data_IF_967736884820
#
_entry.id   IF_967736884820
#
_cell.length_a   1.000
_cell.length_b   1.000
_cell.length_c   1.000
_cell.angle_alpha   90.00
_cell.angle_beta   90.00
_cell.angle_gamma   90.00
#
_symmetry.space_group_name_H-M   'P 1'
#
loop_
_entity.id
_entity.type
_entity.pdbx_description
1 polymer ?
#
# COMPACT_ATOMS: atom_id res chain seq x y z
N UNK A 1 0.91 38.03 -37.97
CA UNK A 1 2.25 37.47 -37.71
C UNK A 1 1.78 37.23 -36.16
N UNK A 2 0.57 35.97 -35.82
CA UNK A 2 -0.17 35.31 -35.20
C UNK A 2 0.53 34.66 -34.06
N UNK A 3 1.30 35.12 -32.94
CA UNK A 3 2.03 34.58 -32.31
C UNK A 3 1.11 33.38 -31.34
N UNK A 4 1.41 32.30 -31.36
CA UNK A 4 0.35 31.15 -31.25
C UNK A 4 0.44 31.16 -29.59
N UNK A 5 -0.70 30.88 -28.89
CA UNK A 5 -1.49 31.49 -27.43
C UNK A 5 -1.39 30.45 -26.60
N UNK A 6 -0.86 30.69 -25.33
CA UNK A 6 0.01 29.06 -24.84
C UNK A 6 -1.27 28.43 -24.06
N UNK A 7 -2.79 28.07 -25.05
CA UNK A 7 -3.78 27.24 -25.22
C UNK A 7 -3.57 26.55 -25.98
N UNK A 8 -2.78 26.40 -27.19
CA UNK A 8 -2.52 25.60 -27.89
C UNK A 8 -1.54 24.34 -27.66
N UNK A 9 -1.07 24.22 -26.63
CA UNK A 9 -0.46 22.97 -26.44
C UNK A 9 -1.11 21.72 -26.02
N UNK A 10 -1.64 21.10 -27.03
CA UNK A 10 -2.51 20.16 -27.14
C UNK A 10 -1.07 19.27 -26.29
N UNK A 11 -1.73 18.73 -25.13
CA UNK A 11 -1.36 17.72 -24.26
C UNK A 11 -1.15 16.54 -24.82
N UNK A 12 0.36 15.71 -24.76
CA UNK A 12 -0.07 14.23 -26.03
C UNK A 12 -0.55 13.48 -24.68
N UNK A 13 -2.31 13.39 -24.64
CA UNK A 13 -2.74 12.34 -24.11
C UNK A 13 -3.19 10.72 -24.14
N UNK A 14 -2.99 10.61 -25.04
CA UNK A 14 -3.81 9.36 -25.82
C UNK A 14 -2.70 8.07 -25.56
N UNK A 15 -1.00 8.38 -25.77
CA UNK A 15 0.25 7.10 -25.21
C UNK A 15 0.19 7.06 -23.93
N UNK A 16 0.13 7.57 -23.39
CA UNK A 16 0.64 7.31 -21.66
C UNK A 16 -0.73 7.08 -20.83
N UNK A 17 -1.80 6.52 -21.48
CA UNK A 17 -2.84 5.85 -21.02
C UNK A 17 -2.65 4.26 -21.05
N UNK A 18 -2.37 3.79 -21.69
CA UNK A 18 -2.55 2.02 -22.01
C UNK A 18 -1.27 1.71 -21.52
N UNK A 19 -0.14 1.98 -21.79
CA UNK A 19 0.69 1.60 -20.75
C UNK A 19 0.44 1.79 -19.02
N UNK A 20 0.10 2.60 -18.69
CA UNK A 20 -0.06 2.91 -17.45
C UNK A 20 -1.14 2.01 -17.24
N UNK A 21 -2.05 1.47 -18.09
CA UNK A 21 -3.65 0.62 -17.56
C UNK A 21 -2.69 -1.02 -17.51
N UNK A 22 -1.61 -1.28 -18.35
CA UNK A 22 -1.05 -2.26 -17.97
C UNK A 22 -0.47 -2.61 -17.27
N UNK A 23 0.53 -1.42 -16.89
CA UNK A 23 1.74 -2.16 -15.42
C UNK A 23 0.42 -2.35 -14.66
N UNK A 24 -0.84 -1.38 -14.19
CA UNK A 24 -1.53 -1.70 -12.45
C UNK A 24 -2.05 -3.00 -13.15
N UNK A 25 -2.44 -3.62 -14.17
CA UNK A 25 -3.26 -5.00 -14.11
C UNK A 25 -2.31 -5.66 -13.74
N UNK A 26 -0.81 -5.91 -14.37
CA UNK A 26 0.09 -6.73 -13.70
C UNK A 26 0.55 -6.50 -12.14
N UNK A 27 0.56 -5.61 -11.71
CA UNK A 27 1.12 -5.19 -10.36
C UNK A 27 -0.60 -5.61 -9.36
N UNK A 28 -1.76 -5.41 -9.64
CA UNK A 28 -2.55 -6.18 -9.24
C UNK A 28 -3.28 -7.89 -9.49
N UNK A 29 -2.30 -8.40 -10.23
CA UNK A 29 -2.21 -9.41 -10.92
C UNK A 29 -0.86 -10.19 -10.18
N UNK A 30 0.17 -9.83 -9.94
CA UNK A 30 0.95 -10.39 -9.24
C UNK A 30 0.67 -10.23 -7.29
N UNK A 31 0.05 -8.86 -7.05
CA UNK A 31 -0.47 -8.74 -6.04
C UNK A 31 -1.39 -9.89 -5.23
N UNK A 32 -2.41 -10.44 -6.14
CA UNK A 32 -3.31 -11.17 -6.54
C UNK A 32 -2.71 -12.50 -6.35
N UNK A 33 -1.53 -12.88 -7.39
CA UNK A 33 -1.09 -14.46 -7.42
C UNK A 33 -0.25 -14.46 -5.52
N UNK A 34 0.74 -13.03 -5.00
CA UNK A 34 1.37 -13.47 -3.98
C UNK A 34 0.40 -13.35 -2.45
N UNK A 35 -0.69 -12.97 -2.62
CA UNK A 35 -1.76 -13.19 -1.64
C UNK A 35 -1.82 -14.64 -1.48
N UNK A 36 -2.05 -15.47 -2.54
CA UNK A 36 -2.57 -16.77 -1.60
C UNK A 36 -1.72 -17.77 -1.40
N UNK A 37 -0.97 -17.43 -0.68
CA UNK A 37 -0.25 -18.11 0.38
C UNK A 37 -0.17 -17.48 1.20
N UNK A 38 -0.73 -16.26 1.75
CA UNK A 38 -1.08 -15.09 2.77
C UNK A 38 -2.53 -16.16 3.26
N UNK A 39 -3.31 -16.20 2.27
CA UNK A 39 -4.93 -16.60 2.74
C UNK A 39 -4.56 -17.88 2.93
N UNK A 40 -3.53 -18.75 2.79
CA UNK A 40 -3.43 -20.35 3.46
C UNK A 40 -2.73 -20.10 4.85
N UNK A 41 -1.81 -19.23 5.01
CA UNK A 41 -1.05 -18.93 6.38
C UNK A 41 -2.25 -18.96 7.08
N UNK A 42 -3.39 -17.55 6.52
CA UNK A 42 -4.62 -16.77 7.57
C UNK A 42 -5.24 -18.19 7.59
N UNK A 43 -5.68 -19.36 7.17
CA UNK A 43 -6.39 -20.27 7.23
C UNK A 43 -5.83 -21.21 8.07
N UNK A 44 -4.53 -21.53 8.22
CA UNK A 44 -4.11 -22.82 9.09
C UNK A 44 -3.17 -22.20 10.04
N UNK A 45 -2.84 -21.14 10.48
CA UNK A 45 -2.03 -20.70 12.03
C UNK A 45 -3.15 -20.00 12.65
N UNK A 46 -3.91 -20.61 13.74
CA UNK A 46 -4.58 -19.81 14.91
C UNK A 46 -4.00 -18.49 15.30
N UNK A 47 -2.43 -18.29 14.93
CA UNK A 47 -2.15 -16.92 15.40
C UNK A 47 -2.42 -16.13 14.14
N UNK A 48 -2.60 -16.53 13.22
CA UNK A 48 -3.39 -15.69 12.27
C UNK A 48 -4.53 -15.23 11.01
N UNK A 49 -5.40 -16.28 12.52
CA UNK A 49 -6.82 -16.83 12.21
C UNK A 49 -7.44 -15.08 11.78
N UNK A 50 -7.29 -13.97 12.78
CA UNK A 50 -7.56 -12.46 12.16
C UNK A 50 -6.91 -11.83 11.33
N UNK A 51 -5.84 -12.30 10.29
CA UNK A 51 -4.86 -11.44 9.68
C UNK A 51 -5.76 -11.25 8.49
N UNK A 52 -7.22 -11.72 8.20
CA UNK A 52 -7.41 -11.59 6.89
C UNK A 52 -8.53 -10.16 7.13
N UNK A 53 -9.24 -9.79 8.88
CA UNK A 53 -9.87 -8.90 9.61
C UNK A 53 -9.12 -7.79 9.40
N UNK A 54 -7.81 -8.20 9.86
CA UNK A 54 -6.76 -7.22 9.90
C UNK A 54 -6.16 -6.36 8.58
N UNK A 55 -6.38 -7.09 7.07
CA UNK A 55 -5.97 -6.91 6.09
C UNK A 55 -7.32 -6.02 5.64
N UNK A 56 -8.36 -6.01 5.63
CA UNK A 56 -9.69 -5.45 5.17
C UNK A 56 -9.68 -4.35 6.14
N UNK A 57 -9.15 -3.68 7.39
CA UNK A 57 -9.43 -2.60 8.24
C UNK A 57 -8.12 -2.14 7.33
N UNK A 58 -7.29 -2.29 7.61
CA UNK A 58 -5.59 -1.81 6.38
C UNK A 58 -5.72 -1.55 5.57
N UNK A 59 -6.87 -2.41 4.62
CA UNK A 59 -7.00 -1.60 3.22
C UNK A 59 -7.65 -0.43 3.37
N UNK A 60 -9.03 0.10 4.44
CA UNK A 60 -9.72 0.91 4.09
C UNK A 60 -9.39 2.59 3.51
N UNK A 61 -8.01 2.69 3.78
CA UNK A 61 -7.84 3.53 3.06
C UNK A 61 -7.06 3.82 1.68
N UNK A 62 -6.70 3.09 1.05
CA UNK A 62 -7.04 2.27 -0.22
C UNK A 62 -7.78 3.44 -1.12
N UNK A 63 -9.26 3.34 -0.39
CA UNK A 63 -10.41 4.00 -1.13
C UNK A 63 -10.09 5.37 -1.19
N UNK A 64 -9.52 5.66 -0.27
CA UNK A 64 -9.64 7.26 -0.50
C UNK A 64 -8.28 7.39 -1.51
N UNK A 65 -7.33 6.87 -1.29
CA UNK A 65 -6.21 6.91 -2.15
C UNK A 65 -6.37 7.01 -3.53
N UNK A 66 -7.55 6.07 -3.79
CA UNK A 66 -8.05 5.78 -5.21
C UNK A 66 -8.54 6.83 -5.84
N UNK A 67 -9.63 7.47 -4.89
CA UNK A 67 -10.28 9.04 -5.29
C UNK A 67 -9.69 10.36 -4.97
N UNK A 68 -8.43 10.50 -4.83
CA UNK A 68 -7.88 11.43 -4.79
C UNK A 68 -6.95 10.79 -6.09
N UNK A 69 -6.25 10.29 -6.76
CA UNK A 69 -5.46 9.43 -7.84
C UNK A 69 -6.44 10.22 -9.39
N UNK A 70 -7.97 9.64 -9.33
CA UNK A 70 -8.81 10.07 -10.66
C UNK A 70 -8.64 12.26 -10.24
N UNK A 71 -8.12 13.00 -9.22
CA UNK A 71 -7.73 14.14 -9.46
C UNK A 71 -6.71 14.36 -9.85
N UNK A 72 -5.92 13.28 -10.97
CA UNK A 72 -4.84 13.37 -11.73
C UNK A 72 -3.05 13.73 -11.61
N UNK A 73 -2.89 13.23 -10.10
CA UNK A 73 -1.60 13.11 -9.36
C UNK A 73 -1.01 11.75 -9.82
N UNK A 74 0.16 11.64 -10.46
CA UNK A 74 1.02 10.28 -10.69
C UNK A 74 2.38 10.54 -10.30
N UNK A 75 2.54 9.30 -9.94
CA UNK A 75 3.72 8.96 -9.36
C UNK A 75 4.00 7.65 -9.89
N UNK A 76 5.00 7.40 -10.69
CA UNK A 76 5.60 7.06 -11.73
C UNK A 76 6.53 5.74 -10.81
N UNK A 77 7.63 6.67 -10.12
CA UNK A 77 8.81 5.83 -9.44
C UNK A 77 8.85 4.57 -8.59
N UNK A 78 7.48 4.65 -7.53
CA UNK A 78 7.36 3.83 -6.79
C UNK A 78 6.49 2.28 -6.87
N UNK A 79 6.44 3.00 -8.43
CA UNK A 79 5.50 1.39 -9.30
C UNK A 79 6.38 0.98 -9.88
N UNK A 80 7.54 1.27 -10.21
CA UNK A 80 8.55 0.33 -10.59
C UNK A 80 9.53 -0.65 -9.82
N UNK A 81 9.47 -0.03 -8.99
CA UNK A 81 9.80 -0.65 -7.59
C UNK A 81 9.38 -1.54 -6.97
N UNK A 82 7.79 -1.39 -6.85
CA UNK A 82 7.36 -2.50 -6.25
C UNK A 82 7.23 -3.85 -7.79
N UNK A 83 7.12 -3.75 -8.67
CA UNK A 83 7.49 -4.58 -9.61
C UNK A 83 8.86 -5.32 -9.62
N UNK A 84 9.89 -4.42 -9.35
CA UNK A 84 11.02 -5.33 -9.46
C UNK A 84 10.90 -6.00 -8.09
N UNK A 85 10.77 -5.38 -6.97
CA UNK A 85 10.83 -6.24 -6.08
C UNK A 85 9.69 -8.08 -5.75
N UNK A 86 8.45 -7.09 -6.60
CA UNK A 86 7.41 -8.54 -6.80
C UNK A 86 8.22 -9.58 -7.55
N UNK A 87 8.87 -9.23 -8.76
CA UNK A 87 10.20 -10.25 -9.50
C UNK A 87 11.22 -10.90 -8.91
N UNK A 88 11.74 -10.07 -8.02
CA UNK A 88 12.63 -10.55 -7.08
C UNK A 88 11.77 -11.51 -6.11
N UNK A 89 11.11 -11.14 -5.19
CA UNK A 89 10.42 -12.36 -4.43
C UNK A 89 10.39 -13.52 -5.68
N UNK A 90 9.79 -13.52 -6.41
CA UNK A 90 9.83 -15.02 -7.07
C UNK A 90 10.85 -15.76 -7.40
N UNK A 91 11.93 -15.48 -7.13
CA UNK A 91 13.31 -15.85 -7.46
C UNK A 91 14.13 -16.62 -6.19
N UNK A 92 13.45 -15.63 -5.26
CA UNK A 92 14.33 -15.92 -3.71
C UNK A 92 13.73 -16.77 -2.72
N UNK A 93 12.16 -17.20 -3.20
CA UNK A 93 10.83 -18.43 -2.53
C UNK A 93 10.84 -17.81 -0.55
N UNK A 94 11.58 -16.80 -0.92
CA UNK A 94 11.24 -16.10 0.80
C UNK A 94 9.87 -15.28 0.82
N UNK A 95 8.97 -15.93 1.49
CA UNK A 95 7.51 -15.51 2.43
C UNK A 95 7.56 -13.66 2.45
N UNK A 96 8.61 -13.91 3.01
CA UNK A 96 9.12 -12.36 3.69
C UNK A 96 8.93 -11.28 2.53
N UNK A 97 10.02 -11.75 1.48
CA UNK A 97 9.87 -10.64 0.41
C UNK A 97 8.72 -10.44 -0.35
N UNK A 98 7.77 -11.33 -0.55
CA UNK A 98 6.55 -11.15 -1.33
C UNK A 98 5.27 -10.51 -0.42
N UNK A 99 5.63 -10.23 1.17
CA UNK A 99 4.90 -9.45 2.07
C UNK A 99 5.68 -7.55 1.87
N UNK A 100 6.79 -7.81 1.88
CA UNK A 100 7.40 -6.66 1.50
C UNK A 100 6.84 -6.22 0.03
N UNK A 101 6.79 -6.69 -0.97
CA UNK A 101 6.15 -6.55 -2.54
C UNK A 101 4.74 -6.33 -2.16
N UNK A 102 4.02 -6.80 -1.51
CA UNK A 102 2.38 -6.45 -1.86
C UNK A 102 2.35 -5.14 -0.79
N UNK A 103 2.97 -5.58 -0.28
CA UNK A 103 2.85 -3.50 0.74
C UNK A 103 3.44 -2.53 0.21
N UNK A 104 3.98 -2.65 -0.90
CA UNK A 104 4.89 -1.72 -1.84
C UNK A 104 4.12 -1.29 -2.76
N UNK A 105 3.59 -2.18 -3.56
CA UNK A 105 2.63 -2.43 -4.60
C UNK A 105 1.43 -1.59 -4.21
N UNK A 106 1.00 -1.88 -2.98
CA UNK A 106 -0.40 -1.21 -2.91
C UNK A 106 -0.05 -0.04 -2.33
N UNK A 107 0.87 0.73 -1.97
CA UNK A 107 1.61 2.10 -1.64
C UNK A 107 2.28 2.68 -3.07
N UNK A 108 2.46 1.95 -4.14
CA UNK A 108 2.97 2.48 -5.43
C UNK A 108 1.35 2.76 -5.90
N UNK A 109 0.36 2.24 -5.25
CA UNK A 109 -1.00 3.24 -5.69
C UNK A 109 -1.24 4.53 -5.21
N UNK A 110 -0.85 4.65 -4.17
CA UNK A 110 -0.74 6.01 -3.74
C UNK A 110 0.39 6.63 -3.95
N UNK A 111 0.11 8.13 -3.63
CA UNK A 111 0.65 9.58 -4.00
C UNK A 111 2.08 9.16 -2.96
N UNK A 112 3.78 9.33 -3.61
CA UNK A 112 4.77 8.89 -2.10
C UNK A 112 4.57 9.94 -1.10
N UNK A 113 4.13 9.99 0.13
CA UNK A 113 4.56 10.73 1.09
C UNK A 113 4.70 9.92 2.02
N UNK A 114 5.44 10.77 3.25
CA UNK A 114 5.56 10.48 4.59
C UNK A 114 4.42 9.53 5.33
N UNK A 115 3.51 9.75 4.94
CA UNK A 115 2.34 8.83 5.29
C UNK A 115 2.49 7.99 4.62
N UNK A 116 2.97 7.20 3.44
CA UNK A 116 2.91 6.02 2.94
C UNK A 116 4.32 4.82 3.97
N UNK A 117 4.95 6.02 4.13
CA UNK A 117 6.37 5.41 4.88
C UNK A 117 5.56 4.64 6.29
N UNK A 118 4.64 5.33 7.19
CA UNK A 118 3.94 4.93 7.76
C UNK A 118 3.00 3.71 8.22
N UNK A 119 2.14 3.81 7.46
CA UNK A 119 1.37 2.87 6.49
C UNK A 119 2.28 1.85 5.83
N UNK A 120 3.19 1.77 5.11
CA UNK A 120 4.00 0.73 4.82
C UNK A 120 5.03 0.06 6.09
N UNK A 121 5.16 0.43 7.16
CA UNK A 121 5.87 -0.11 8.08
C UNK A 121 4.58 -0.76 9.15
N UNK A 122 3.79 -0.29 8.96
CA UNK A 122 2.45 -0.81 9.53
C UNK A 122 1.93 -2.26 9.28
N UNK A 123 1.62 -2.09 7.82
CA UNK A 123 1.84 -3.25 7.11
C UNK A 123 2.27 -4.28 7.13
N UNK A 124 3.78 -4.61 6.61
CA UNK A 124 4.91 -5.02 7.28
C UNK A 124 5.18 -5.60 8.75
N UNK A 125 4.51 -4.61 9.94
CA UNK A 125 4.75 -5.07 11.06
C UNK A 125 3.72 -6.04 11.75
N UNK A 126 2.48 -6.41 10.95
CA UNK A 126 1.19 -6.80 11.74
C UNK A 126 1.04 -8.04 10.72
N UNK A 127 1.22 -8.23 9.61
CA UNK A 127 0.95 -9.12 8.85
C UNK A 127 1.89 -10.62 8.79
N UNK A 128 3.59 -10.59 9.55
CA UNK A 128 4.22 -11.55 9.23
C UNK A 128 5.20 -11.57 10.58
N UNK A 129 5.53 -10.48 10.79
CA UNK A 129 6.52 -10.11 11.78
C UNK A 129 6.04 -10.71 13.52
N UNK A 130 4.80 -10.13 13.50
CA UNK A 130 4.03 -10.72 14.80
C UNK A 130 3.64 -11.54 15.16
N UNK A 131 3.43 -12.92 14.00
CA UNK A 131 2.33 -13.97 14.28
C UNK A 131 3.96 -15.01 14.57
N UNK A 132 4.81 -14.62 13.88
CA UNK A 132 6.02 -15.46 14.12
C UNK A 132 6.61 -15.20 15.53
N UNK A 133 6.45 -13.89 15.80
CA UNK A 133 7.52 -13.26 16.73
C UNK A 133 6.99 -13.94 18.17
N UNK A 134 5.32 -13.45 18.18
CA UNK A 134 4.45 -13.90 18.95
C UNK A 134 4.52 -15.44 19.15
N UNK A 135 4.32 -16.13 18.54
CA UNK A 135 4.48 -17.83 18.59
C UNK A 135 6.09 -18.26 19.01
N UNK A 136 6.91 -17.42 19.10
CA UNK A 136 7.86 -17.94 19.76
C UNK A 136 8.29 -17.44 21.30
N UNK A 137 7.83 -16.50 21.57
CA UNK A 137 7.80 -15.74 23.40
C UNK A 137 6.22 -16.59 23.57
N UNK A 138 5.83 -17.63 23.67
CA UNK A 138 5.11 -18.38 23.83
C UNK A 138 3.82 -17.56 24.23
N UNK A 139 3.39 -16.42 23.85
CA UNK A 139 2.03 -15.66 24.15
C UNK A 139 0.91 -16.81 22.99
N UNK A 140 -0.55 -16.09 23.66
CA UNK A 140 -1.89 -16.83 23.50
C UNK A 140 -2.16 -16.33 22.16
N UNK A 141 -2.54 -16.83 21.03
CA UNK A 141 -3.40 -16.25 19.83
C UNK A 141 -3.92 -15.16 20.36
N UNK A 142 -5.02 -15.14 21.37
CA UNK A 142 -5.88 -14.37 21.62
C UNK A 142 -4.72 -12.53 21.84
N UNK A 143 -3.55 -12.71 22.25
CA UNK A 143 -2.84 -11.53 22.71
C UNK A 143 -2.42 -11.06 21.47
N UNK A 144 -2.28 -11.83 20.23
CA UNK A 144 -1.39 -11.97 18.94
C UNK A 144 -2.38 -11.21 18.18
N UNK A 145 -3.67 -11.10 18.22
CA UNK A 145 -5.05 -10.95 17.77
C UNK A 145 -5.10 -9.51 18.10
N UNK A 146 -5.08 -9.15 19.51
CA UNK A 146 -5.18 -7.77 20.04
C UNK A 146 -4.13 -6.85 19.67
N UNK A 147 -2.78 -7.38 19.61
CA UNK A 147 -2.05 -6.73 19.27
C UNK A 147 -2.06 -6.16 17.71
N UNK A 148 -2.00 -6.62 17.04
CA UNK A 148 -2.36 -6.70 15.61
C UNK A 148 -3.50 -5.42 15.09
N UNK A 149 -4.68 -5.74 16.00
CA UNK A 149 -6.12 -5.09 15.97
C UNK A 149 -5.21 -3.04 16.41
N UNK A 150 -4.23 -3.62 17.59
CA UNK A 150 -3.73 -2.35 18.01
C UNK A 150 -2.79 -1.85 17.07
N UNK A 151 -2.20 -2.50 16.70
CA UNK A 151 -1.20 -1.95 15.46
C UNK A 151 -1.85 -1.38 13.95
N UNK A 152 -2.76 -1.63 13.79
CA UNK A 152 -3.58 -1.60 12.51
C UNK A 152 -4.32 -0.28 12.97
N UNK A 153 -4.89 -0.18 13.95
CA UNK A 153 -5.72 1.01 14.28
C UNK A 153 -4.55 2.05 14.70
N UNK A 154 -3.57 1.85 15.08
CA UNK A 154 -2.19 2.88 15.46
C UNK A 154 -2.15 3.17 14.17
N UNK A 155 -1.12 2.77 13.06
CA UNK A 155 -1.12 2.43 11.81
C UNK A 155 -2.08 3.83 10.88
N UNK A 156 -3.31 3.40 11.21
CA UNK A 156 -4.66 4.02 10.37
C UNK A 156 -4.63 5.50 11.10
N UNK A 157 -4.83 5.61 12.12
CA UNK A 157 -5.19 6.51 12.94
C UNK A 157 -3.56 7.73 12.90
N UNK A 158 -2.67 7.03 13.20
CA UNK A 158 -1.63 8.24 12.73
C UNK A 158 -1.37 8.62 11.14
N UNK A 159 -1.56 7.53 9.96
CA UNK A 159 -1.73 8.21 8.88
C UNK A 159 -2.61 9.35 8.44
N UNK A 160 -3.84 9.04 9.06
CA UNK A 160 -4.81 10.10 9.29
C UNK A 160 -4.59 11.06 9.66
N UNK A 161 -3.95 11.05 10.82
CA UNK A 161 -3.72 12.56 11.57
C UNK A 161 -2.43 13.54 11.05
N UNK A 162 -1.72 12.60 10.16
CA UNK A 162 -0.75 13.57 9.14
C UNK A 162 -1.26 14.14 8.26
N UNK A 163 -2.40 12.98 7.37
CA UNK A 163 -3.08 13.99 6.30
C UNK A 163 -3.91 15.27 6.43
N UNK A 164 -4.73 15.02 7.50
CA UNK A 164 -5.09 16.09 8.53
C UNK A 164 -4.19 17.09 9.05
N UNK A 165 -3.09 16.89 8.99
CA UNK A 165 -2.48 18.11 9.51
C UNK A 165 -1.46 18.77 8.29
N UNK A 166 -1.70 18.03 6.93
CA UNK A 166 -1.27 18.05 5.77
C UNK A 166 -2.31 19.35 5.28
N UNK A 167 -3.53 19.18 5.33
CA UNK A 167 -4.59 19.87 4.88
C UNK A 167 -4.66 21.08 5.75
N UNK A 168 -4.43 21.16 6.79
CA UNK A 168 -4.42 22.39 7.44
C UNK A 168 -3.25 23.45 6.71
N UNK A 169 -1.94 22.75 6.43
CA UNK A 169 -0.66 23.68 6.28
C UNK A 169 -1.25 24.29 4.90
N UNK A 170 -1.97 23.64 3.92
CA UNK A 170 -2.30 24.28 2.73
C UNK A 170 -3.04 24.84 2.92
N UNK A 171 -4.25 24.87 3.89
CA UNK A 171 -5.45 25.87 3.98
C UNK A 171 -4.57 27.27 4.37
N UNK A 172 -3.66 27.37 5.52
CA UNK A 172 -3.46 28.40 6.62
C UNK A 172 -2.47 29.19 5.07
N UNK A 173 -1.27 28.95 3.79
CA UNK A 173 -0.87 29.00 3.11
C UNK A 173 -1.64 30.14 2.16
N UNK A 174 -2.90 30.17 1.72
CA UNK A 174 -4.06 30.41 1.45
C UNK A 174 -4.75 31.66 1.49
N UNK A 175 -4.67 31.92 2.82
CA UNK A 175 -5.07 32.91 3.68
C UNK A 175 -4.35 33.54 3.75
#
# INVERSE_FOLDING_TARGET
>A
MDTPTASDIKRPECTQTFWGWMIRFIIVALCFWQSRNLLDIWQHSPYDAAGLWAFLIWLLPLRQAWDDRARGLPSAIPMWGAVGLCMGAIFVDMHVVAYYALALSIIGLRQWAWTSWVWLVGAISWMNVIGYTLSNYGYSPTQSIILRFVLVCLSIGCALYVEAKSIGKQASKKA
#
